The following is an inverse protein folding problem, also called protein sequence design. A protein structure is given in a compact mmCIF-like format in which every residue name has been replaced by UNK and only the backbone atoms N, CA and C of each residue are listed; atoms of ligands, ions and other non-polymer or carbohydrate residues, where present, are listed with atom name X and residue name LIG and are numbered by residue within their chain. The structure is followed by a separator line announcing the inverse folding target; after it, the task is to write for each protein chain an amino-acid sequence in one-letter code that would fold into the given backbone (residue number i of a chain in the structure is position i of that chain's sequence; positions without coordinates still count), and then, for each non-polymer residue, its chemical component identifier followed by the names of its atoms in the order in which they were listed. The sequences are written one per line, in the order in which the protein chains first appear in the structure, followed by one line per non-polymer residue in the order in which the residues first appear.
data_IF_065062911393
#
_entry.id   IF_065062911393
#
_cell.length_a   1.000
_cell.length_b   1.000
_cell.length_c   1.000
_cell.angle_alpha   90.00
_cell.angle_beta   90.00
_cell.angle_gamma   90.00
#
_symmetry.space_group_name_H-M   'P 1'
#
loop_
_entity.id
_entity.type
_entity.pdbx_description
1 polymer ?
#
# COMPACT_ATOMS: atom_id res chain seq x y z
N UNK A 1 -21.46 0.57 10.55
CA UNK A 1 -20.52 1.17 9.68
C UNK A 1 -19.74 0.45 9.53
N UNK A 2 -19.71 0.01 8.31
CA UNK A 2 -19.21 -0.79 7.40
C UNK A 2 -17.48 -0.63 7.39
N UNK A 3 -16.65 -1.69 8.50
CA UNK A 3 -15.68 -0.87 8.37
C UNK A 3 -14.48 -1.11 6.90
N UNK A 4 -14.92 -1.73 6.08
CA UNK A 4 -14.23 -2.03 4.78
C UNK A 4 -14.54 -1.29 4.06
N UNK A 5 -16.03 -0.18 4.24
CA UNK A 5 -15.98 0.83 3.20
C UNK A 5 -14.90 1.89 3.11
N UNK A 6 -14.61 2.74 3.39
CA UNK A 6 -13.18 3.60 3.79
C UNK A 6 -12.13 3.09 2.87
N UNK A 7 -11.92 2.05 3.09
CA UNK A 7 -10.53 1.59 2.46
C UNK A 7 -10.59 0.66 1.31
N UNK A 8 -12.05 0.81 1.24
CA UNK A 8 -12.51 0.13 -0.70
C UNK A 8 -12.56 1.12 -1.56
N UNK A 9 -13.24 2.27 -1.30
CA UNK A 9 -13.69 3.71 -1.82
C UNK A 9 -11.65 4.35 -2.07
N UNK A 10 -10.43 4.32 -1.21
CA UNK A 10 -9.52 4.98 -1.57
C UNK A 10 -9.22 3.95 -2.23
N UNK A 11 -9.02 2.97 -2.47
CA UNK A 11 -8.71 1.91 -3.55
C UNK A 11 -9.29 1.91 -4.75
N UNK A 12 -10.70 1.85 -4.94
CA UNK A 12 -11.03 2.43 -6.27
C UNK A 12 -11.15 3.24 -6.74
N UNK A 13 -10.98 4.52 -5.68
CA UNK A 13 -10.52 6.09 -6.48
C UNK A 13 -9.53 5.99 -6.90
N UNK A 14 -8.18 5.27 -6.30
CA UNK A 14 -7.15 5.13 -6.91
C UNK A 14 -6.89 4.06 -7.86
N UNK A 15 -7.63 3.09 -8.72
CA UNK A 15 -7.79 2.35 -9.48
C UNK A 15 -8.09 3.33 -10.13
N UNK A 16 -8.78 4.18 -10.04
CA UNK A 16 -10.10 4.71 -11.66
C UNK A 16 -8.83 5.89 -11.77
N UNK A 17 -8.35 6.29 -11.13
CA UNK A 17 -7.33 7.60 -11.20
C UNK A 17 -6.04 6.70 -12.47
N UNK A 18 -5.49 5.63 -11.83
CA UNK A 18 -4.18 5.15 -12.68
C UNK A 18 -5.25 4.66 -14.24
N UNK A 19 -6.43 4.31 -14.06
CA UNK A 19 -7.11 3.47 -15.21
C UNK A 19 -7.14 4.65 -16.10
N UNK A 20 -7.59 5.74 -15.92
CA UNK A 20 -7.56 7.17 -17.09
C UNK A 20 -5.72 7.76 -17.15
N UNK A 21 -4.60 7.43 -16.52
CA UNK A 21 -3.77 7.82 -16.72
C UNK A 21 -2.78 6.97 -17.48
N UNK A 22 -3.18 5.48 -17.26
CA UNK A 22 -1.94 4.63 -17.69
C UNK A 22 -2.59 3.41 -18.73
N UNK A 23 -4.24 3.45 -18.84
CA UNK A 23 -5.14 2.52 -19.16
C UNK A 23 -5.36 1.26 -18.66
N UNK A 24 -6.52 0.80 -18.45
CA UNK A 24 -6.54 -0.71 -18.06
C UNK A 24 -6.00 -1.79 -18.08
N UNK A 25 -5.76 -1.90 -19.18
CA UNK A 25 -4.92 -3.29 -19.07
C UNK A 25 -3.31 -2.75 -18.59
N UNK A 26 -2.72 -1.90 -18.63
CA UNK A 26 -1.54 -1.59 -17.39
C UNK A 26 -2.27 -2.02 -15.85
N UNK A 27 -3.15 -1.21 -15.50
CA UNK A 27 -3.69 -0.98 -14.30
C UNK A 27 -3.81 -2.67 -13.50
N UNK A 28 -4.71 -3.55 -14.85
CA UNK A 28 -5.15 -5.09 -14.13
C UNK A 28 -3.75 -5.80 -14.04
N UNK A 29 -2.63 -5.36 -14.56
CA UNK A 29 -1.44 -5.92 -14.53
C UNK A 29 -0.83 -5.76 -13.16
N UNK A 30 -0.69 -4.51 -12.78
CA UNK A 30 -0.10 -3.39 -11.59
C UNK A 30 -0.93 -4.38 -10.53
N UNK A 31 -2.06 -3.85 -10.84
CA UNK A 31 -3.01 -4.45 -9.52
C UNK A 31 -2.93 -6.60 -9.27
N UNK A 32 -2.43 -7.10 -10.25
CA UNK A 32 -2.45 -7.73 -10.20
C UNK A 32 -0.57 -8.75 -9.14
N UNK A 33 0.17 -7.90 -9.32
CA UNK A 33 1.08 -7.99 -9.46
C UNK A 33 1.29 -7.29 -7.50
N UNK A 34 0.40 -6.49 -7.31
CA UNK A 34 0.60 -5.99 -5.70
C UNK A 34 -0.21 -6.59 -5.02
N UNK A 35 -1.22 -7.17 -5.67
CA UNK A 35 -1.95 -8.30 -4.91
C UNK A 35 -1.30 -9.19 -4.39
N UNK A 36 -0.49 -10.16 -5.61
CA UNK A 36 0.23 -11.18 -5.50
C UNK A 36 1.04 -11.12 -4.01
N UNK A 37 1.59 -9.71 -4.39
CA UNK A 37 2.72 -9.26 -3.37
C UNK A 37 2.66 -8.82 -2.08
N UNK A 38 1.13 -8.40 -1.95
CA UNK A 38 0.73 -8.31 -0.36
C UNK A 38 -0.15 -9.50 0.24
N UNK A 39 -0.68 -10.76 -0.83
CA UNK A 39 -0.98 -11.53 0.07
C UNK A 39 -0.13 -12.57 0.16
N UNK A 40 1.23 -12.33 0.32
CA UNK A 40 2.41 -12.97 1.26
C UNK A 40 2.47 -12.90 2.38
N UNK A 41 2.12 -11.66 2.93
CA UNK A 41 1.62 -11.01 4.46
C UNK A 41 0.38 -11.27 4.74
N UNK A 42 -0.89 -10.98 3.29
CA UNK A 42 -2.06 -10.70 4.01
C UNK A 42 -3.04 -11.65 3.43
N UNK A 43 -3.00 -13.02 3.33
CA UNK A 43 -3.10 -14.06 2.63
C UNK A 43 -4.97 -13.52 1.65
N UNK A 44 -5.63 -12.75 2.88
CA UNK A 44 -7.07 -12.80 2.49
C UNK A 44 -7.16 -11.69 1.24
N UNK A 45 -6.12 -10.65 1.25
CA UNK A 45 -5.97 -10.04 -0.52
C UNK A 45 -6.24 -10.46 -1.59
N UNK A 46 -5.87 -11.61 -1.41
CA UNK A 46 -5.77 -12.82 -2.95
C UNK A 46 -7.37 -12.58 -3.24
N UNK A 47 -8.09 -12.69 -2.28
CA UNK A 47 -9.33 -12.74 -2.52
C UNK A 47 -10.68 -11.51 -2.93
N UNK A 48 -9.42 -10.06 -3.02
CA UNK A 48 -9.70 -9.25 -3.95
C UNK A 48 -9.91 -9.49 -5.65
N UNK A 49 -11.01 -9.29 -6.09
CA UNK A 49 -11.26 -9.57 -7.83
C UNK A 49 -11.10 -8.87 -8.58
N UNK A 50 -10.57 -8.48 -9.58
CA UNK A 50 -10.31 -7.10 -10.51
C UNK A 50 -10.06 -7.69 -11.75
N UNK A 51 -10.91 -6.91 -12.63
CA UNK A 51 -11.26 -6.91 -14.24
C UNK A 51 -11.65 -5.99 -14.75
N UNK A 52 -11.56 -6.22 -16.14
CA UNK A 52 -11.66 -4.82 -16.64
C UNK A 52 -12.97 -3.81 -16.62
N UNK A 53 -13.87 -4.01 -15.62
CA UNK A 53 -15.07 -4.10 -14.90
C UNK A 53 -14.56 -3.37 -13.64
N UNK A 54 -14.03 -3.57 -13.07
CA UNK A 54 -13.45 -2.81 -11.68
C UNK A 54 -13.01 -3.49 -10.73
N UNK A 55 -13.31 -3.55 -8.99
CA UNK A 55 -13.15 -4.31 -8.31
C UNK A 55 -13.87 -4.36 -7.31
N UNK A 56 -13.75 -6.22 -6.69
CA UNK A 56 -14.81 -6.77 -6.10
C UNK A 56 -14.23 -7.09 -4.99
N UNK A 57 -14.76 -7.07 -3.15
CA UNK A 57 -14.34 -6.90 -1.96
C UNK A 57 -14.82 -8.15 -1.13
N UNK A 58 -16.39 -8.18 -1.67
CA UNK A 58 -17.39 -9.27 -0.89
C UNK A 58 -16.37 -10.64 -0.20
N UNK A 59 -15.45 -11.18 -1.34
CA UNK A 59 -14.78 -12.66 -0.61
C UNK A 59 -14.01 -12.27 0.04
N UNK A 60 -13.45 -11.19 0.06
CA UNK A 60 -12.07 -10.66 0.93
C UNK A 60 -13.11 -10.11 2.70
N UNK A 61 -13.97 -9.04 2.53
CA UNK A 61 -14.58 -8.63 3.52
C UNK A 61 -15.14 -9.40 4.46
N UNK A 62 -15.91 -11.31 3.76
CA UNK A 62 -16.32 -12.07 4.71
C UNK A 62 -14.96 -12.50 5.46
N UNK A 63 -14.14 -13.03 4.54
CA UNK A 63 -12.66 -13.40 5.23
C UNK A 63 -12.22 -12.71 6.34
N UNK A 64 -12.23 -11.74 6.27
CA UNK A 64 -11.83 -10.78 7.55
C UNK A 64 -12.67 -10.18 8.51
N UNK A 65 -14.48 -10.49 8.32
CA UNK A 65 -15.64 -10.09 8.83
C UNK A 65 -14.95 -10.05 10.24
N UNK A 66 -14.28 -10.90 11.11
CA UNK A 66 -14.02 -11.36 12.81
C UNK A 66 -12.64 -10.47 12.87
N UNK A 67 -11.83 -10.46 11.69
CA UNK A 67 -10.96 -9.53 11.94
C UNK A 67 -10.54 -7.98 12.68
N UNK A 68 -9.48 -7.16 13.51
CA UNK A 68 -9.56 -6.31 13.93
C UNK A 68 -9.63 -5.37 13.03
N UNK A 69 -9.93 -3.90 13.16
CA UNK A 69 -10.14 -2.76 12.42
C UNK A 69 -8.40 -2.84 11.62
N UNK A 70 -7.46 -2.85 12.92
CA UNK A 70 -6.19 -2.42 12.59
C UNK A 70 -5.38 -3.63 11.41
N UNK A 71 -5.90 -4.73 11.46
CA UNK A 71 -5.28 -5.80 10.47
C UNK A 71 -5.59 -5.68 9.36
N UNK A 72 -7.03 -4.86 9.27
CA UNK A 72 -7.68 -5.02 7.97
C UNK A 72 -6.91 -3.86 7.23
N UNK A 73 -6.36 -2.77 8.10
CA UNK A 73 -5.59 -1.16 7.83
C UNK A 73 -5.13 -1.51 7.39
N UNK A 74 -3.85 -2.35 8.26
CA UNK A 74 -2.33 -2.65 7.65
C UNK A 74 -2.37 -3.55 6.25
N UNK A 75 -3.83 -4.53 6.21
CA UNK A 75 -3.45 -5.56 4.90
C UNK A 75 -3.53 -4.39 3.52
N UNK A 76 -4.62 -3.14 4.20
CA UNK A 76 -4.95 -1.97 2.69
C UNK A 76 -3.90 -1.43 2.54
N UNK A 77 -3.32 -0.82 3.33
CA UNK A 77 -1.97 0.07 3.33
C UNK A 77 -0.81 -0.66 2.44
N UNK A 78 -0.62 -1.93 3.13
CA UNK A 78 0.67 -2.86 2.63
C UNK A 78 0.07 -2.78 0.92
N UNK A 79 -1.33 -2.91 0.10
CA UNK A 79 -1.43 -3.34 -0.99
C UNK A 79 -1.51 -2.18 -2.06
N UNK A 80 -1.46 -0.81 -0.77
CA UNK A 80 -1.23 0.57 -1.70
C UNK A 80 -0.08 0.92 -1.73
N UNK A 81 1.15 0.80 -0.81
CA UNK A 81 2.16 0.77 -1.12
C UNK A 81 3.18 0.01 -1.67
N UNK A 82 2.16 -1.78 -2.37
CA UNK A 82 3.32 -1.95 -3.33
C UNK A 82 2.46 -1.93 -4.93
N UNK A 83 1.76 -1.05 -4.27
CA UNK A 83 0.85 -0.51 -5.92
C UNK A 83 1.73 0.61 -6.25
N UNK A 84 2.05 1.62 -5.27
CA UNK A 84 2.75 2.79 -5.71
C UNK A 84 4.20 2.71 -6.03
N UNK A 85 4.92 1.36 -5.52
CA UNK A 85 6.19 0.94 -5.65
C UNK A 85 6.41 0.27 -6.93
N UNK A 86 5.38 -0.31 -7.48
CA UNK A 86 5.55 -0.80 -8.31
C UNK A 86 5.16 0.07 -10.05
N UNK A 87 4.34 1.12 -9.71
CA UNK A 87 3.83 2.45 -9.99
C UNK A 87 5.49 3.00 -10.79
N UNK A 88 6.29 3.24 -9.02
CA UNK A 88 7.55 3.99 -9.52
C UNK A 88 8.75 4.10 -9.81
N UNK A 89 8.37 2.10 -9.98
CA UNK A 89 9.26 1.39 -10.29
C UNK A 89 9.40 1.61 -12.45
N UNK A 90 8.09 1.52 -12.53
CA UNK A 90 7.82 1.83 -14.30
C UNK A 90 7.95 3.33 -14.25
N UNK A 91 8.24 4.18 -13.41
CA UNK A 91 8.42 5.63 -13.88
C UNK A 91 9.78 6.10 -14.15
N UNK A 92 10.50 5.04 -13.56
CA UNK A 92 12.07 5.29 -13.55
C UNK A 92 12.56 5.49 -11.72
N UNK A 93 14.11 5.21 -11.76
CA UNK A 93 14.53 5.27 -10.60
C UNK A 93 14.24 6.58 -9.65
N UNK A 94 14.69 7.59 -9.86
CA UNK A 94 14.93 8.67 -9.07
C UNK A 94 13.38 8.82 -8.83
N UNK A 95 12.03 8.18 -9.15
CA UNK A 95 11.26 8.68 -8.93
C UNK A 95 10.39 7.36 -7.80
N UNK A 96 11.40 6.20 -8.13
CA UNK A 96 10.94 5.11 -6.84
C UNK A 96 12.01 5.37 -5.57
N UNK A 97 12.66 6.12 -5.86
CA UNK A 97 13.36 6.54 -4.47
C UNK A 97 12.27 7.58 -3.69
N UNK A 98 11.84 8.54 -4.92
CA UNK A 98 11.56 9.77 -3.78
C UNK A 98 10.29 9.21 -3.34
N UNK A 99 9.49 8.05 -3.93
CA UNK A 99 7.92 7.36 -2.88
C UNK A 99 8.68 6.69 -2.26
N UNK A 100 9.80 5.85 -2.31
CA UNK A 100 9.76 4.85 -1.14
C UNK A 100 10.05 5.86 0.43
N UNK A 101 10.88 7.20 0.07
CA UNK A 101 11.14 7.64 1.47
C UNK A 101 9.71 8.25 2.16
N UNK A 102 9.17 8.72 0.48
CA UNK A 102 7.38 9.53 1.26
C UNK A 102 6.74 8.42 1.97
N UNK A 103 6.78 6.97 1.78
CA UNK A 103 6.28 6.33 2.62
C UNK A 103 6.85 5.84 4.32
N UNK A 104 7.75 6.22 3.90
CA UNK A 104 8.71 5.28 5.34
C UNK A 104 7.94 6.53 6.77
N UNK A 105 7.50 6.02 7.86
CA UNK A 105 6.95 6.60 8.90
C UNK A 105 7.67 7.39 9.59
N UNK A 106 6.99 8.89 9.79
CA UNK A 106 8.46 10.07 10.06
C UNK A 106 8.55 9.87 11.72
N UNK A 107 9.95 9.41 11.52
CA UNK A 107 10.75 8.73 13.08
C UNK A 107 11.72 7.80 13.00
N UNK A 108 13.02 8.05 12.34
CA UNK A 108 13.90 7.62 13.09
C UNK A 108 15.65 8.83 12.44
N UNK A 109 14.62 9.59 13.17
CA UNK A 109 16.16 10.61 13.17
C UNK A 109 16.68 9.88 14.73
N UNK A 110 17.60 9.14 14.36
CA UNK A 110 18.52 8.81 15.43
C UNK A 110 18.77 9.89 15.86
N UNK A 111 18.52 10.91 16.89
CA UNK A 111 19.48 11.19 17.94
C UNK A 111 21.24 11.75 17.74
N UNK A 112 21.32 13.07 17.69
CA UNK A 112 22.19 13.90 17.74
C UNK A 112 23.40 13.55 19.22
N UNK A 113 24.93 13.78 18.22
CA UNK A 113 25.92 13.12 19.36
C UNK A 113 26.24 13.52 20.23
N UNK A 114 26.15 12.90 21.42
CA UNK A 114 26.69 12.91 23.20
C UNK A 114 28.00 13.91 22.85
N UNK A 115 27.62 15.20 23.29
CA UNK A 115 28.87 15.50 24.10
C UNK A 115 27.93 15.73 25.11
N UNK A 116 29.45 15.29 25.92
CA UNK A 116 29.44 15.40 27.21
C UNK A 116 31.23 15.89 27.57
N UNK A 117 31.21 16.45 28.59
CA UNK A 117 32.56 17.00 29.00
C UNK A 117 32.84 16.09 29.88
N UNK A 118 34.66 16.24 30.40
CA UNK A 118 35.19 15.56 31.55
C UNK A 118 36.67 14.77 30.98
N UNK A 119 37.74 15.73 31.71
CA UNK A 119 38.39 16.74 32.57
C UNK A 119 39.98 16.95 32.43
N UNK A 120 39.70 18.10 33.17
CA UNK A 120 41.10 18.42 33.10
C UNK A 120 42.21 17.34 34.25
N UNK A 121 43.24 18.10 34.22
CA UNK A 121 43.66 18.59 34.87
C UNK A 121 44.55 20.35 34.71
#
# INVERSE_FOLDING_TARGET
MDKFAPYEQRLVALWDRMVRSIGIHTVNVLMARAIYETSQKHPEIALIKHDDTGIQFDAMERALADRPEREIADAFADLTENLLVILARLLGREMAERLASALEPPGRTETEPAREAGGAP
#
